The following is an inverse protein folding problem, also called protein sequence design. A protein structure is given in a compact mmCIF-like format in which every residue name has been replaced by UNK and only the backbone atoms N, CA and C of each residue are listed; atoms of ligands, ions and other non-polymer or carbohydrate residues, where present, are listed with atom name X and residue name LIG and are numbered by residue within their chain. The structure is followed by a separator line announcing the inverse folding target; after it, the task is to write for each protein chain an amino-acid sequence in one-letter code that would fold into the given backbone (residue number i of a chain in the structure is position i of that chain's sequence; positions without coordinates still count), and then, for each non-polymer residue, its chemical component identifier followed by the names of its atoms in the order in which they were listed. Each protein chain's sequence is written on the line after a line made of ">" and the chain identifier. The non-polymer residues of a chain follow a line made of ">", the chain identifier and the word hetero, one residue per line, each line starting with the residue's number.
data_IF_494349513190
#
_entry.id   IF_494349513190
#
_cell.length_a   1.000
_cell.length_b   1.000
_cell.length_c   1.000
_cell.angle_alpha   90.00
_cell.angle_beta   90.00
_cell.angle_gamma   90.00
#
_symmetry.space_group_name_H-M   'P 1'
#
loop_
_entity.id
_entity.type
_entity.pdbx_description
1 polymer ?
#
# COMPACT_ATOMS: atom_id res chain seq x y z
N UNK A 1 27.05 13.97 6.15
CA UNK A 1 26.40 14.02 4.81
C UNK A 1 27.34 15.24 4.08
N UNK A 2 27.48 15.41 2.81
CA UNK A 2 27.61 16.59 2.02
C UNK A 2 26.63 17.57 2.15
N UNK A 3 26.85 19.13 2.36
CA UNK A 3 25.65 20.01 2.21
C UNK A 3 24.71 19.84 1.12
N UNK A 4 25.43 19.32 -0.48
CA UNK A 4 25.02 18.87 -1.85
C UNK A 4 23.58 17.05 -1.21
N UNK A 5 24.12 16.54 -0.95
CA UNK A 5 23.53 15.49 -0.21
C UNK A 5 22.25 15.93 0.71
N UNK A 6 22.44 16.58 1.63
CA UNK A 6 21.50 16.74 2.48
C UNK A 6 20.31 18.11 1.60
N UNK A 7 21.07 18.80 0.79
CA UNK A 7 19.95 19.16 0.13
C UNK A 7 19.08 18.50 -0.99
N UNK A 8 19.81 17.39 -1.31
CA UNK A 8 19.10 16.56 -2.05
C UNK A 8 18.21 15.19 -1.30
N UNK A 9 18.39 15.27 -0.08
CA UNK A 9 17.44 14.72 0.97
C UNK A 9 16.36 15.19 0.84
N UNK A 10 16.34 16.51 1.67
CA UNK A 10 15.11 17.48 1.36
C UNK A 10 14.68 17.75 0.54
N UNK A 11 14.78 17.41 -0.60
CA UNK A 11 14.55 17.54 -1.62
C UNK A 11 13.03 16.27 -1.77
N UNK A 12 14.11 14.97 -2.02
CA UNK A 12 13.43 13.52 -2.05
C UNK A 12 12.35 13.52 -0.62
N UNK A 13 12.71 14.32 0.63
CA UNK A 13 11.15 13.93 1.45
C UNK A 13 10.50 15.04 1.24
N UNK A 14 10.67 16.27 0.53
CA UNK A 14 9.45 17.15 0.14
C UNK A 14 8.58 15.89 -0.80
N UNK A 15 9.35 15.59 -1.65
CA UNK A 15 8.50 14.27 -3.23
C UNK A 15 7.72 13.52 -2.46
N UNK A 16 8.57 13.01 -1.23
CA UNK A 16 7.58 12.03 -0.60
C UNK A 16 6.12 12.48 0.24
N UNK A 17 6.57 13.60 0.60
CA UNK A 17 5.22 13.89 1.45
C UNK A 17 4.02 14.72 0.14
N UNK A 18 4.11 15.25 -0.65
CA UNK A 18 3.85 15.49 -1.65
C UNK A 18 3.48 14.40 -2.57
N UNK A 19 3.86 13.31 -2.72
CA UNK A 19 3.38 11.73 -3.46
C UNK A 19 2.39 11.58 -2.08
N UNK A 20 2.59 11.18 -1.02
CA UNK A 20 1.84 10.79 -0.54
C UNK A 20 0.12 11.46 -0.24
N UNK A 21 0.40 12.90 0.04
CA UNK A 21 -0.62 13.88 0.03
C UNK A 21 -1.82 13.75 -1.35
N UNK A 22 -1.16 13.56 -2.54
CA UNK A 22 -1.60 13.37 -3.91
C UNK A 22 -2.30 11.98 -3.94
N UNK A 23 -1.39 11.27 -3.54
CA UNK A 23 -2.32 9.76 -3.35
C UNK A 23 -3.83 9.41 -2.52
N UNK A 24 -3.31 10.59 -1.49
CA UNK A 24 -4.73 10.38 -0.98
C UNK A 24 -5.87 11.06 -1.32
N UNK A 25 -5.72 12.36 -1.89
CA UNK A 25 -6.28 13.61 -1.87
C UNK A 25 -6.96 13.56 -3.59
N UNK A 26 -6.14 12.68 -4.48
CA UNK A 26 -6.34 12.26 -5.76
C UNK A 26 -7.94 12.35 -6.59
N UNK A 27 -8.32 11.29 -5.62
CA UNK A 27 -9.97 11.73 -6.11
C UNK A 27 -10.93 12.45 -6.17
N UNK A 28 -10.45 13.12 -4.80
CA UNK A 28 -11.35 14.56 -4.38
C UNK A 28 -10.93 15.86 -5.50
N UNK A 29 -9.32 15.88 -5.60
CA UNK A 29 -9.08 16.67 -6.59
C UNK A 29 -9.49 16.58 -8.14
N UNK A 30 -9.22 15.16 -8.30
CA UNK A 30 -10.23 15.08 -10.14
C UNK A 30 -11.45 15.37 -9.68
N UNK A 31 -12.56 15.03 -8.98
CA UNK A 31 -13.57 15.59 -9.36
C UNK A 31 -13.90 17.14 -8.74
N UNK A 32 -12.85 17.41 -8.28
CA UNK A 32 -13.42 19.08 -8.09
C UNK A 32 -13.06 20.00 -9.31
N UNK A 33 -11.66 19.58 -10.19
CA UNK A 33 -11.29 19.71 -11.63
C UNK A 33 -11.81 19.48 -12.66
N UNK A 34 -11.53 20.46 -14.17
CA UNK A 34 -11.86 20.05 -14.98
C UNK A 34 -11.13 18.78 -15.42
N UNK A 35 -11.94 17.91 -16.93
CA UNK A 35 -11.60 16.68 -16.81
C UNK A 35 -9.82 16.55 -17.69
N UNK A 36 -9.87 17.94 -18.10
CA UNK A 36 -8.24 17.79 -18.86
C UNK A 36 -7.34 18.20 -17.88
N UNK A 37 -7.41 18.79 -16.62
CA UNK A 37 -6.61 18.87 -15.25
C UNK A 37 -6.75 17.88 -14.26
N UNK A 38 -7.92 16.95 -14.87
CA UNK A 38 -8.08 15.71 -13.37
C UNK A 38 -7.28 14.25 -14.60
N UNK A 39 -7.04 14.67 -15.93
CA UNK A 39 -5.65 13.40 -16.35
C UNK A 39 -4.47 14.20 -15.62
N UNK A 40 -4.01 15.52 -15.77
CA UNK A 40 -2.81 15.95 -14.94
C UNK A 40 -2.46 15.35 -13.81
N UNK A 41 -3.38 15.29 -13.19
CA UNK A 41 -3.71 15.15 -11.48
C UNK A 41 -3.35 13.86 -11.84
N UNK A 42 -4.29 12.72 -12.21
CA UNK A 42 -3.99 11.10 -12.13
C UNK A 42 -2.48 11.21 -12.53
N UNK A 43 -1.97 11.42 -13.73
CA UNK A 43 -0.32 11.42 -13.92
C UNK A 43 0.88 12.15 -13.02
N UNK A 44 0.08 12.70 -11.79
CA UNK A 44 1.14 13.52 -10.94
C UNK A 44 2.20 12.93 -10.01
N UNK A 45 1.85 11.60 -9.49
CA UNK A 45 2.19 10.46 -9.19
C UNK A 45 3.59 10.10 -10.19
N UNK A 46 3.19 9.80 -11.46
CA UNK A 46 4.02 9.32 -11.71
C UNK A 46 5.34 10.73 -12.02
N UNK A 47 4.63 11.64 -12.76
CA UNK A 47 5.73 12.71 -12.84
C UNK A 47 6.57 12.91 -11.30
N UNK A 48 6.22 12.60 -9.91
CA UNK A 48 7.15 12.45 -8.90
C UNK A 48 7.73 11.67 -8.97
N UNK A 49 7.62 10.46 -9.39
CA UNK A 49 8.33 9.30 -9.38
C UNK A 49 9.73 9.57 -9.68
N UNK A 50 9.23 10.05 -11.28
CA UNK A 50 10.34 10.03 -12.08
C UNK A 50 10.73 11.07 -12.23
N UNK A 51 10.77 12.35 -11.21
CA UNK A 51 11.71 13.16 -10.67
C UNK A 51 12.37 12.84 -9.45
N UNK A 52 11.88 11.53 -8.81
CA UNK A 52 12.57 10.64 -7.74
C UNK A 52 13.97 10.24 -8.63
N UNK A 53 13.27 9.46 -9.63
CA UNK A 53 14.51 8.46 -10.08
C UNK A 53 15.76 9.61 -10.46
N UNK A 54 15.88 10.66 -11.01
CA UNK A 54 16.56 11.66 -11.55
C UNK A 54 17.01 12.10 -10.04
N UNK A 55 16.41 12.15 -8.90
CA UNK A 55 17.38 12.64 -7.85
C UNK A 55 17.79 12.06 -7.30
N UNK A 56 17.29 10.32 -7.45
CA UNK A 56 18.12 8.81 -7.06
C UNK A 56 19.60 8.84 -7.74
N UNK A 57 19.54 9.02 -8.83
CA UNK A 57 21.04 8.84 -9.96
C UNK A 57 21.75 9.74 -9.44
N UNK A 58 21.70 10.74 -8.78
CA UNK A 58 22.35 11.34 -8.30
C UNK A 58 22.95 11.83 -6.09
N UNK A 59 22.11 11.01 -6.19
CA UNK A 59 22.59 10.52 -4.45
C UNK A 59 23.38 9.42 -4.49
N UNK A 60 24.27 9.51 -3.22
CA UNK A 60 25.26 8.58 -2.92
C UNK A 60 24.64 7.03 -2.12
N UNK A 61 23.97 6.73 -2.53
CA UNK A 61 23.41 5.27 -2.12
C UNK A 61 24.24 4.43 -1.13
N UNK A 62 24.13 3.79 -0.50
CA UNK A 62 24.80 2.50 0.62
C UNK A 62 23.78 1.44 0.79
N UNK A 63 24.77 1.03 1.37
CA UNK A 63 23.76 -0.33 2.04
C UNK A 63 22.27 -0.81 1.71
N UNK A 64 21.68 -0.83 2.43
CA UNK A 64 20.30 -1.83 1.83
C UNK A 64 19.69 -1.00 0.99
N UNK A 65 19.87 0.07 0.83
CA UNK A 65 19.61 1.23 -0.38
C UNK A 65 19.64 0.79 -1.78
N UNK A 66 21.15 1.11 -1.69
CA UNK A 66 21.78 0.79 -2.78
C UNK A 66 21.39 -1.23 -3.66
N UNK A 67 21.46 -1.68 -2.61
CA UNK A 67 21.08 -3.20 -2.93
C UNK A 67 19.82 -3.29 -3.42
N UNK A 68 18.56 -2.79 -2.97
CA UNK A 68 17.16 -2.33 -3.53
C UNK A 68 17.36 -1.89 -5.08
N UNK A 69 17.93 -0.86 -5.43
CA UNK A 69 18.23 -0.14 -5.87
C UNK A 69 19.07 -0.67 -7.26
N UNK A 70 20.08 -1.71 -7.06
CA UNK A 70 20.77 -3.00 -7.99
C UNK A 70 19.52 -3.75 -8.53
N UNK A 71 18.84 -4.31 -7.36
CA UNK A 71 17.96 -5.40 -7.79
C UNK A 71 16.98 -4.58 -8.54
N UNK A 72 16.25 -3.36 -8.59
CA UNK A 72 14.90 -2.77 -9.27
C UNK A 72 15.75 -2.35 -11.10
N UNK A 73 17.52 -2.38 -10.99
CA UNK A 73 17.93 -2.50 -12.23
C UNK A 73 17.53 -3.83 -13.23
N UNK A 74 17.87 -4.59 -12.40
CA UNK A 74 18.02 -6.36 -12.37
C UNK A 74 16.72 -6.36 -13.63
N UNK A 75 15.72 -6.53 -12.64
CA UNK A 75 14.42 -6.92 -12.56
C UNK A 75 13.80 -5.87 -13.73
N UNK A 76 14.50 -4.70 -14.48
CA UNK A 76 14.26 -3.89 -15.19
C UNK A 76 14.83 -4.57 -16.50
N UNK A 77 15.65 -4.91 -16.96
CA UNK A 77 16.59 -6.04 -17.86
C UNK A 77 16.04 -7.71 -18.02
N UNK A 78 15.05 -7.86 -17.03
CA UNK A 78 14.02 -8.97 -16.89
C UNK A 78 12.77 -8.65 -17.74
N UNK A 79 12.37 -7.28 -17.89
CA UNK A 79 11.40 -6.87 -18.52
C UNK A 79 11.07 -6.73 -19.70
N UNK A 80 12.60 -6.46 -20.27
CA UNK A 80 12.80 -6.10 -21.82
C UNK A 80 11.88 -6.91 -23.08
N UNK A 81 11.80 -8.45 -22.82
CA UNK A 81 10.90 -9.24 -23.35
C UNK A 81 9.43 -8.72 -23.64
N UNK A 82 8.77 -8.69 -22.51
CA UNK A 82 7.39 -8.32 -22.73
C UNK A 82 7.74 -7.00 -22.98
N UNK A 83 7.90 -5.87 -22.98
CA UNK A 83 8.08 -4.32 -23.14
C UNK A 83 8.71 -4.66 -24.82
N UNK A 84 9.25 -4.97 -25.68
CA UNK A 84 9.76 -5.46 -26.78
C UNK A 84 8.76 -6.10 -27.89
N UNK A 85 8.54 -7.18 -26.90
CA UNK A 85 6.67 -7.22 -27.46
C UNK A 85 5.99 -6.44 -27.90
N UNK A 86 5.45 -5.91 -26.35
CA UNK A 86 4.40 -4.86 -26.51
C UNK A 86 4.77 -3.79 -27.55
N UNK A 87 5.67 -3.34 -27.68
CA UNK A 87 6.65 -2.35 -29.12
C UNK A 87 5.90 -2.85 -30.08
N UNK A 88 6.03 -3.77 -30.74
CA UNK A 88 5.09 -4.21 -31.86
C UNK A 88 3.61 -3.76 -32.05
N UNK A 89 3.40 -4.33 -30.89
CA UNK A 89 1.63 -4.06 -30.86
C UNK A 89 1.23 -2.21 -30.68
N UNK A 90 1.67 -1.62 -29.65
CA UNK A 90 1.45 -0.31 -29.59
C UNK A 90 2.37 0.10 -28.53
N UNK A 91 3.83 1.20 -28.99
CA UNK A 91 5.04 1.81 -28.16
C UNK A 91 4.48 2.55 -27.41
N UNK A 92 3.17 3.31 -27.17
CA UNK A 92 2.73 3.87 -26.38
C UNK A 92 2.40 2.95 -25.03
N UNK A 93 1.67 2.14 -25.33
CA UNK A 93 1.41 0.95 -24.30
C UNK A 93 2.39 0.60 -23.59
N UNK A 94 3.80 0.26 -24.21
CA UNK A 94 4.54 -0.57 -23.57
C UNK A 94 5.09 0.39 -22.66
N UNK A 95 5.23 1.61 -22.63
CA UNK A 95 5.50 2.64 -21.84
C UNK A 95 4.89 2.80 -20.56
N UNK A 96 3.45 2.84 -21.04
CA UNK A 96 1.96 2.75 -20.12
C UNK A 96 2.37 1.28 -19.07
N UNK A 97 2.54 0.25 -19.69
CA UNK A 97 2.52 -1.22 -18.76
C UNK A 97 4.28 -0.83 -18.11
N UNK A 98 5.30 -0.53 -18.98
CA UNK A 98 6.29 -0.38 -17.90
C UNK A 98 6.41 0.02 -16.63
N UNK A 99 5.66 1.76 -17.00
CA UNK A 99 5.51 2.64 -15.35
C UNK A 99 4.67 1.69 -14.85
N UNK A 100 3.92 1.04 -15.07
CA UNK A 100 2.78 0.04 -14.08
C UNK A 100 3.32 -0.83 -12.66
N UNK A 101 4.34 -1.42 -13.35
CA UNK A 101 5.06 -2.63 -12.65
C UNK A 101 6.41 -1.97 -11.89
N UNK A 102 7.29 -0.75 -12.64
CA UNK A 102 8.49 -0.41 -12.24
C UNK A 102 8.84 0.81 -12.12
N UNK A 103 7.84 1.46 -12.20
CA UNK A 103 8.18 2.96 -11.80
C UNK A 103 8.30 3.20 -10.64
N UNK A 104 7.15 2.85 -9.66
CA UNK A 104 6.66 3.19 -8.58
C UNK A 104 7.89 2.66 -7.33
N UNK A 105 8.68 1.31 -7.67
CA UNK A 105 10.01 1.02 -6.97
C UNK A 105 10.77 1.86 -6.09
N UNK A 106 10.75 3.11 -7.45
CA UNK A 106 11.98 4.16 -6.94
C UNK A 106 11.63 4.40 -4.94
N UNK A 107 10.19 4.59 -4.69
CA UNK A 107 9.68 4.91 -3.77
C UNK A 107 10.16 4.05 -2.46
N UNK A 108 10.55 3.07 -2.48
CA UNK A 108 11.12 2.28 -1.41
C UNK A 108 12.56 2.55 -1.25
N UNK A 109 13.58 3.08 -2.65
CA UNK A 109 15.05 2.94 -2.59
C UNK A 109 14.66 5.45 -2.09
N UNK A 110 14.00 5.88 -2.26
CA UNK A 110 13.79 7.32 -1.65
C UNK A 110 13.41 7.32 -0.04
N UNK A 111 12.65 6.31 0.01
CA UNK A 111 12.51 6.44 1.49
C UNK A 111 13.53 6.62 2.98
N UNK A 112 14.73 5.13 2.81
CA UNK A 112 16.11 5.42 3.57
C UNK A 112 16.91 6.36 3.03
N UNK A 113 16.82 6.76 1.76
CA UNK A 113 17.43 8.07 1.62
C UNK A 113 17.20 9.13 2.26
N UNK A 114 15.62 9.28 2.39
CA UNK A 114 14.98 10.43 2.45
C UNK A 114 15.16 11.32 4.49
N UNK A 115 15.08 9.45 4.63
CA UNK A 115 14.87 9.12 6.36
C UNK A 115 16.20 8.74 6.57
N UNK A 116 17.63 8.84 6.83
CA UNK A 116 18.76 8.15 7.22
C UNK A 116 18.71 8.04 8.72
N UNK A 117 19.33 7.45 9.11
CA UNK A 117 19.46 6.79 10.61
C UNK A 117 19.32 7.87 11.72
N UNK A 118 20.00 9.23 11.42
CA UNK A 118 19.84 10.13 12.47
C UNK A 118 18.54 11.23 12.13
N UNK A 119 17.70 10.72 11.35
CA UNK A 119 16.54 11.91 11.34
C UNK A 119 15.12 11.00 11.60
N UNK A 120 15.44 9.91 12.04
CA UNK A 120 14.51 8.71 12.79
C UNK A 120 12.99 9.70 13.20
N UNK A 121 13.12 10.91 13.78
CA UNK A 121 12.49 11.84 14.36
C UNK A 121 11.61 12.50 13.19
N UNK A 122 12.46 12.11 11.83
CA UNK A 122 11.90 12.96 10.95
C UNK A 122 10.65 12.13 10.18
N UNK A 123 11.29 10.64 10.39
CA UNK A 123 10.40 9.55 9.72
C UNK A 123 9.42 9.15 10.30
N UNK A 124 9.08 9.81 12.26
CA UNK A 124 8.13 9.20 12.94
C UNK A 124 6.68 10.85 12.28
N UNK A 125 7.76 11.99 12.34
CA UNK A 125 6.63 13.03 11.70
C UNK A 125 5.68 12.82 10.31
N UNK A 126 6.59 11.76 9.46
CA UNK A 126 6.22 11.34 7.89
C UNK A 126 4.72 10.09 8.35
N UNK A 127 5.26 9.24 9.22
CA UNK A 127 4.24 8.14 9.95
C UNK A 127 2.98 8.79 10.18
N UNK A 128 3.22 9.55 11.42
CA UNK A 128 2.04 10.33 11.77
C UNK A 128 1.33 11.00 11.34
N UNK A 129 1.84 11.68 10.05
CA UNK A 129 1.07 12.71 8.88
C UNK A 129 0.08 11.37 8.37
N UNK A 130 0.29 10.50 7.79
CA UNK A 130 -0.32 9.68 7.02
C UNK A 130 -1.23 9.08 7.67
N UNK A 131 -1.14 8.83 9.56
CA UNK A 131 -2.26 8.50 10.19
C UNK A 131 -2.88 9.70 10.82
N UNK A 132 -2.53 10.67 10.60
CA UNK A 132 -3.39 11.90 10.86
C UNK A 132 -4.31 12.17 9.21
N UNK A 133 -4.08 11.40 8.48
CA UNK A 133 -5.05 11.72 6.90
C UNK A 133 -5.97 11.03 7.45
N UNK A 134 -6.22 10.08 7.81
CA UNK A 134 -7.13 9.27 8.77
C UNK A 134 -8.74 10.23 9.05
N UNK A 135 -8.50 11.57 9.46
CA UNK A 135 -9.21 11.97 10.04
C UNK A 135 -9.81 12.63 8.96
N UNK A 136 -9.49 13.41 8.06
CA UNK A 136 -10.20 14.42 6.91
C UNK A 136 -10.56 13.05 5.57
N UNK A 137 -9.96 11.86 5.57
CA UNK A 137 -10.34 10.65 4.70
C UNK A 137 -11.77 10.29 5.65
N UNK A 138 -11.48 10.22 6.08
CA UNK A 138 -13.28 9.43 7.45
C UNK A 138 -14.09 10.38 7.57
N UNK A 139 -13.70 11.66 7.29
CA UNK A 139 -14.61 12.75 7.70
C UNK A 139 -15.45 12.78 6.09
N UNK A 140 -15.01 12.58 5.50
CA UNK A 140 -15.23 12.41 3.88
C UNK A 140 -15.92 11.17 3.73
N UNK A 141 -15.19 10.39 3.85
CA UNK A 141 -16.35 8.98 3.90
C UNK A 141 -17.74 9.08 4.55
N UNK A 142 -18.11 9.39 6.20
CA UNK A 142 -19.19 10.00 7.10
C UNK A 142 -19.72 10.68 5.58
N UNK A 143 -19.48 11.95 5.09
CA UNK A 143 -20.16 12.81 4.59
C UNK A 143 -20.94 12.14 3.26
N UNK A 144 -20.23 11.28 2.30
CA UNK A 144 -20.11 10.41 1.38
C UNK A 144 -21.99 9.54 1.73
N UNK A 145 -21.37 8.51 2.88
CA UNK A 145 -22.49 7.96 3.13
C UNK A 145 -23.53 8.33 3.61
N UNK A 146 -23.58 9.80 4.40
CA UNK A 146 -24.85 10.44 4.66
C UNK A 146 -25.75 11.37 3.24
N UNK A 147 -24.81 11.33 2.29
CA UNK A 147 -25.21 12.12 1.20
C UNK A 147 -26.07 10.73 -0.35
N UNK A 148 -26.81 11.43 -1.23
CA UNK A 148 -27.62 10.19 -2.16
C UNK A 148 -26.50 10.05 -2.75
N UNK A 149 -26.69 8.46 -3.95
CA UNK A 149 -25.68 8.49 -4.45
C UNK A 149 -25.46 9.30 -6.00
N UNK A 150 -26.62 10.33 -6.36
CA UNK A 150 -26.98 11.14 -7.15
C UNK A 150 -25.27 12.15 -6.87
N UNK A 151 -25.51 12.43 -5.96
CA UNK A 151 -24.55 13.83 -5.22
C UNK A 151 -23.22 13.63 -5.78
N UNK A 152 -22.48 14.61 -6.23
CA UNK A 152 -21.32 14.78 -7.00
C UNK A 152 -20.08 14.33 -6.26
N UNK A 153 -20.37 14.00 -5.16
CA UNK A 153 -19.37 13.53 -3.80
C UNK A 153 -19.07 11.90 -4.38
N UNK A 154 -20.38 11.16 -4.81
CA UNK A 154 -21.00 9.69 -4.70
C UNK A 154 -20.54 9.85 -6.47
N UNK A 155 -20.60 10.12 -7.31
CA UNK A 155 -20.17 9.90 -8.58
C UNK A 155 -18.78 9.97 -8.77
N UNK A 156 -18.66 8.64 -10.01
CA UNK A 156 -17.34 8.29 -10.23
C UNK A 156 -16.47 9.95 -11.05
N UNK A 157 -15.42 9.69 -11.13
CA UNK A 157 -14.37 10.64 -11.17
C UNK A 157 -15.16 11.26 -12.88
N UNK A 158 -15.03 10.40 -13.55
CA UNK A 158 -16.01 10.82 -14.80
C UNK A 158 -17.14 10.99 -15.16
N UNK A 159 -17.91 11.24 -13.55
CA UNK A 159 -19.62 11.79 -13.54
C UNK A 159 -20.27 10.50 -13.60
N UNK A 160 -19.71 9.17 -13.64
CA UNK A 160 -20.90 8.59 -13.97
C UNK A 160 -21.37 8.03 -12.43
N UNK A 161 -22.74 7.06 -12.53
CA UNK A 161 -22.85 6.54 -11.25
C UNK A 161 -22.40 5.74 -10.76
N UNK A 162 -22.01 5.57 -9.53
CA UNK A 162 -21.12 4.53 -8.74
C UNK A 162 -22.00 3.61 -8.00
N UNK A 163 -23.73 3.39 -8.86
CA UNK A 163 -24.65 2.00 -8.68
C UNK A 163 -23.73 0.88 -8.69
N UNK A 164 -23.44 0.98 -10.42
CA UNK A 164 -22.98 -0.40 -10.99
C UNK A 164 -22.16 -0.84 -10.07
N UNK A 165 -21.38 -0.46 -8.76
CA UNK A 165 -20.25 -0.55 -8.21
C UNK A 165 -20.81 -0.58 -6.25
N UNK A 166 -22.52 -0.37 -6.31
CA UNK A 166 -22.94 -0.76 -4.77
C UNK A 166 -22.78 -2.18 -4.31
N UNK A 167 -22.79 -2.38 -3.38
CA UNK A 167 -23.16 -3.65 -2.71
C UNK A 167 -24.29 -3.97 -1.89
N UNK A 168 -25.03 -4.93 -2.85
CA UNK A 168 -26.41 -4.75 -1.94
C UNK A 168 -27.10 -3.99 -2.53
N UNK A 169 -27.16 -3.19 -3.13
CA UNK A 169 -27.63 -1.84 -3.29
C UNK A 169 -27.53 -0.66 -2.33
N UNK A 170 -26.41 -1.36 -1.51
CA UNK A 170 -25.67 0.21 -0.65
C UNK A 170 -25.09 0.93 -1.25
N UNK A 171 -24.35 2.36 -1.70
CA UNK A 171 -23.52 2.85 -2.12
C UNK A 171 -22.23 2.30 -1.26
N UNK A 172 -21.04 1.99 -2.32
CA UNK A 172 -19.56 2.34 -1.45
C UNK A 172 -19.01 3.53 -1.40
N UNK A 173 -18.38 3.61 0.01
CA UNK A 173 -17.55 5.21 -0.03
C UNK A 173 -16.44 4.84 -0.81
N UNK A 174 -15.65 6.07 -1.53
CA UNK A 174 -14.19 5.85 -2.10
C UNK A 174 -13.57 7.24 -0.51
N UNK A 175 -14.03 7.59 -0.25
CA UNK A 175 -13.31 9.02 0.40
C UNK A 175 -12.92 9.95 -0.91
N UNK A 176 -11.69 10.26 0.06
CA UNK A 176 -11.03 11.27 -1.25
C UNK A 176 -10.21 10.57 -2.30
N UNK A 177 -10.15 9.24 -2.65
CA UNK A 177 -10.04 8.15 -3.31
C UNK A 177 -10.67 7.95 -4.93
N UNK A 178 -10.28 8.01 -5.75
CA UNK A 178 -10.78 7.31 -7.08
C UNK A 178 -11.43 6.73 -7.01
N UNK A 179 -11.15 5.43 -6.36
CA UNK A 179 -12.30 4.01 -6.43
C UNK A 179 -12.04 3.48 -4.80
N UNK A 180 -13.05 2.83 -4.29
CA UNK A 180 -13.35 2.04 -2.79
C UNK A 180 -11.83 1.18 -2.40
N UNK A 181 -10.93 0.49 -3.92
CA UNK A 181 -9.76 -0.31 -3.72
C UNK A 181 -8.95 0.82 -2.89
N UNK A 182 -8.66 1.68 -3.67
CA UNK A 182 -7.24 2.44 -3.01
C UNK A 182 -7.19 3.29 -1.95
N UNK A 183 -8.63 3.29 -1.21
CA UNK A 183 -9.13 3.75 -0.08
C UNK A 183 -8.74 2.82 0.97
N UNK A 184 -9.30 1.79 0.83
CA UNK A 184 -9.38 0.02 1.07
C UNK A 184 -7.70 -0.27 1.66
N UNK A 185 -6.61 0.15 0.15
CA UNK A 185 -5.51 -0.37 0.95
C UNK A 185 -4.68 0.94 1.51
N UNK A 186 -5.10 2.11 1.59
CA UNK A 186 -4.61 3.29 2.28
C UNK A 186 -4.97 2.74 3.83
N UNK A 187 -6.42 2.20 3.83
CA UNK A 187 -6.46 1.93 5.35
C UNK A 187 -5.46 0.67 5.85
N UNK A 188 -5.46 -0.22 5.29
CA UNK A 188 -4.61 -1.07 5.75
C UNK A 188 -2.80 -0.76 5.86
N UNK A 189 -2.46 0.22 5.17
CA UNK A 189 -0.96 0.48 5.58
C UNK A 189 -1.56 1.81 6.57
N UNK A 190 -2.18 2.92 6.64
CA UNK A 190 -2.70 3.19 7.83
C UNK A 190 -2.55 2.28 9.43
N UNK A 191 -3.35 1.67 9.37
CA UNK A 191 -3.50 0.21 10.27
C UNK A 191 -2.59 -0.45 10.85
N UNK A 192 -1.56 -0.27 10.05
CA UNK A 192 -0.01 -0.97 10.27
C UNK A 192 0.94 0.14 10.84
N UNK A 193 0.61 1.24 10.58
CA UNK A 193 1.83 2.68 10.66
C UNK A 193 0.90 3.07 11.84
N UNK A 194 -0.61 3.01 12.27
CA UNK A 194 -1.20 3.06 13.43
C UNK A 194 -0.72 1.90 14.44
N UNK A 195 -0.72 0.86 14.90
CA UNK A 195 0.09 -0.33 15.18
C UNK A 195 1.51 -0.16 15.44
N UNK A 196 2.12 0.26 14.73
CA UNK A 196 3.77 0.99 14.80
C UNK A 196 3.45 2.32 15.81
N UNK A 197 2.80 3.22 15.56
CA UNK A 197 3.02 4.19 16.53
C UNK A 197 2.66 3.85 18.47
N UNK A 198 2.20 2.88 18.45
CA UNK A 198 1.58 2.24 19.46
C UNK A 198 2.54 1.63 20.73
N UNK A 199 3.10 1.42 19.44
CA UNK A 199 4.28 -0.04 19.89
C UNK A 199 5.87 1.29 19.86
N UNK A 200 6.07 2.43 19.41
CA UNK A 200 6.92 2.90 19.41
C UNK A 200 8.09 2.94 20.89
N UNK A 201 9.11 3.34 20.37
CA UNK A 201 9.87 2.87 21.71
C UNK A 201 9.84 4.53 22.77
N UNK A 202 9.45 4.25 23.41
CA UNK A 202 8.86 5.54 24.27
C UNK A 202 10.21 6.18 24.82
N UNK A 203 10.34 7.42 23.97
CA UNK A 203 11.48 8.48 25.45
C UNK A 203 10.51 8.79 26.15
N UNK A 204 11.28 9.36 27.65
CA UNK A 204 10.68 9.72 28.55
C UNK A 204 9.81 11.12 28.12
N UNK A 205 8.78 10.83 27.67
CA UNK A 205 7.54 12.06 26.93
C UNK A 205 6.58 12.89 28.82
N UNK A 206 7.83 14.02 29.21
CA UNK A 206 7.15 14.27 30.31
C UNK A 206 5.63 15.15 29.84
N UNK A 207 5.27 15.19 30.68
CA UNK A 207 3.51 16.02 31.26
C UNK A 207 3.01 16.32 29.66
N UNK A 208 2.43 17.64 29.06
CA UNK A 208 1.47 17.61 28.11
C UNK A 208 1.41 16.67 26.90
N UNK A 209 3.05 16.34 26.13
CA UNK A 209 3.37 15.72 25.52
C UNK A 209 2.76 14.37 25.47
N UNK A 210 2.23 13.80 26.59
CA UNK A 210 1.87 12.12 26.82
C UNK A 210 -0.21 12.25 26.34
N UNK A 211 -0.34 13.86 27.05
CA UNK A 211 -1.75 13.93 26.38
C UNK A 211 -1.93 14.27 25.13
N UNK A 212 -1.46 15.14 24.52
CA UNK A 212 -1.60 15.00 22.87
C UNK A 212 -1.63 13.83 22.27
N UNK A 213 -0.48 12.55 22.34
CA UNK A 213 -0.35 11.45 22.17
C UNK A 213 -1.25 10.54 22.00
N UNK A 214 -2.33 10.57 23.23
CA UNK A 214 -3.23 9.78 23.50
C UNK A 214 -4.29 10.07 22.66
N UNK A 215 -4.48 11.82 23.15
CA UNK A 215 -5.51 11.81 21.85
C UNK A 215 -5.55 11.57 20.50
N UNK A 216 -4.47 11.91 20.15
CA UNK A 216 -3.94 11.84 18.41
C UNK A 216 -4.23 10.12 18.31
N UNK A 217 -3.80 9.18 19.27
CA UNK A 217 -4.15 7.92 18.88
C UNK A 217 -5.68 7.21 18.80
N UNK A 218 -6.41 8.25 19.72
CA UNK A 218 -7.52 8.16 20.23
C UNK A 218 -8.19 8.50 19.07
N UNK A 219 -8.02 9.38 18.02
CA UNK A 219 -8.58 9.89 16.89
C UNK A 219 -8.28 9.20 15.75
N UNK A 220 -6.90 8.99 15.86
CA UNK A 220 -6.74 8.64 14.46
C UNK A 220 -7.46 6.80 14.66
N UNK A 221 -7.40 6.28 15.68
CA UNK A 221 -7.85 4.78 15.78
C UNK A 221 -9.36 4.66 15.68
N UNK A 222 -10.33 5.86 15.77
CA UNK A 222 -11.72 6.33 15.70
C UNK A 222 -11.84 6.10 14.45
N UNK A 223 -11.03 7.18 14.06
CA UNK A 223 -11.15 7.01 12.60
C UNK A 223 -11.06 6.08 11.62
N UNK A 224 -9.78 5.13 11.88
CA UNK A 224 -9.82 4.01 11.19
C UNK A 224 -10.91 3.08 11.40
N UNK A 225 -11.66 2.77 12.27
CA UNK A 225 -12.19 1.90 12.80
C UNK A 225 -13.25 2.49 11.75
N UNK A 226 -13.81 3.60 11.88
CA UNK A 226 -15.35 3.59 10.80
C UNK A 226 -14.88 3.87 9.74
N UNK A 227 -13.45 4.26 9.05
CA UNK A 227 -13.35 4.35 7.66
C UNK A 227 -13.20 3.21 7.26
N UNK A 228 -12.56 1.91 8.39
CA UNK A 228 -13.05 0.18 7.58
C UNK A 228 -14.19 -0.19 7.41
N UNK A 229 -15.06 -0.16 8.18
CA UNK A 229 -16.66 0.01 8.13
C UNK A 229 -17.35 0.42 7.25
N UNK A 230 -17.14 1.86 7.02
CA UNK A 230 -17.92 2.02 6.16
C UNK A 230 -17.49 2.46 5.31
N UNK A 231 -16.36 1.62 4.43
CA UNK A 231 -16.40 1.43 3.22
C UNK A 231 -17.09 0.55 2.50
N UNK A 232 -17.75 -0.48 3.13
CA UNK A 232 -18.73 -1.10 3.00
C UNK A 232 -17.34 -2.65 2.23
N UNK A 233 -16.28 -2.38 2.27
CA UNK A 233 -15.18 -3.45 1.34
C UNK A 233 -14.66 -4.40 2.54
N UNK A 234 -15.24 -5.79 1.97
CA UNK A 234 -14.63 -7.29 2.46
C UNK A 234 -13.08 -6.24 2.41
N UNK A 235 -12.41 -6.12 1.40
CA UNK A 235 -10.72 -5.68 1.47
C UNK A 235 -10.17 -4.78 2.45
N UNK A 236 -10.87 -3.62 2.79
CA UNK A 236 -10.80 -2.78 4.20
C UNK A 236 -10.76 -3.69 5.56
N UNK A 237 -11.62 -4.28 5.66
CA UNK A 237 -11.66 -5.00 7.03
C UNK A 237 -11.17 -6.25 7.19
N UNK A 238 -10.87 -6.84 6.07
CA UNK A 238 -10.51 -8.44 6.15
C UNK A 238 -8.69 -7.81 6.13
N UNK A 239 -8.19 -6.75 5.42
CA UNK A 239 -7.03 -6.74 4.82
C UNK A 239 -6.31 -5.42 6.50
N UNK A 240 -6.93 -4.92 7.18
CA UNK A 240 -6.65 -4.19 8.54
C UNK A 240 -6.68 -5.76 9.34
N UNK A 241 -7.38 -6.39 9.44
CA UNK A 241 -7.65 -7.76 10.55
C UNK A 241 -6.61 -8.79 9.95
N UNK A 242 -6.02 -8.67 9.08
CA UNK A 242 -5.07 -10.12 8.21
C UNK A 242 -3.25 -8.98 8.86
N UNK A 243 -3.50 -7.59 8.58
CA UNK A 243 -2.47 -6.76 9.06
C UNK A 243 -2.03 -6.97 10.35
N UNK A 244 -3.15 -6.47 11.16
CA UNK A 244 -2.55 -7.06 12.72
C UNK A 244 -2.60 -8.63 13.51
N UNK A 245 -3.88 -9.14 12.54
CA UNK A 245 -3.23 -10.51 13.35
C UNK A 245 -1.76 -11.29 13.15
N UNK A 246 -1.24 -10.99 11.76
CA UNK A 246 -0.25 -11.16 11.11
C UNK A 246 0.83 -10.67 11.99
N UNK A 247 0.93 -9.00 12.03
CA UNK A 247 1.59 -8.63 12.97
C UNK A 247 1.99 -8.90 14.44
N UNK A 248 0.93 -8.86 15.26
CA UNK A 248 0.98 -9.31 16.01
C UNK A 248 1.34 -11.02 16.72
N UNK A 249 1.19 -11.59 15.35
CA UNK A 249 1.63 -12.88 15.40
C UNK A 249 3.24 -12.75 15.48
N UNK A 250 3.87 -12.22 14.31
CA UNK A 250 5.16 -11.97 14.19
C UNK A 250 5.98 -11.27 15.35
N UNK A 251 5.04 -9.98 16.60
CA UNK A 251 5.43 -9.92 17.41
C UNK A 251 5.70 -10.52 18.42
N UNK A 252 4.94 -11.29 18.52
CA UNK A 252 4.86 -12.41 19.67
C UNK A 252 5.82 -13.02 19.52
N UNK A 253 6.58 -13.30 18.46
CA UNK A 253 7.56 -14.47 18.54
C UNK A 253 8.74 -13.90 19.24
N UNK A 254 8.92 -12.73 18.63
CA UNK A 254 10.30 -11.94 18.99
C UNK A 254 10.23 -11.37 20.81
N UNK A 255 8.81 -10.94 21.26
CA UNK A 255 8.30 -10.48 22.10
C UNK A 255 7.24 -10.16 22.91
N UNK A 256 6.95 -11.21 23.69
CA UNK A 256 5.63 -12.22 23.62
C UNK A 256 5.42 -11.11 24.97
N UNK A 257 6.27 -10.90 25.93
CA UNK A 257 5.30 -9.89 26.96
C UNK A 257 5.31 -8.56 26.67
N UNK A 258 5.69 -7.76 25.77
CA UNK A 258 5.06 -6.62 25.16
C UNK A 258 3.78 -6.73 24.43
N UNK A 259 3.70 -7.82 23.77
CA UNK A 259 2.32 -8.06 23.15
C UNK A 259 1.84 -8.62 24.05
N UNK A 260 1.55 -9.42 25.15
CA UNK A 260 0.67 -9.49 25.77
C UNK A 260 0.51 -8.03 26.96
N UNK A 261 0.99 -7.27 27.11
CA UNK A 261 1.16 -5.99 27.99
C UNK A 261 0.08 -5.11 27.50
N UNK A 262 1.11 -4.72 25.86
CA UNK A 262 0.26 -3.85 25.16
C UNK A 262 -0.82 -4.12 23.94
N UNK A 263 -0.67 -5.47 23.65
CA UNK A 263 -1.54 -6.17 22.49
C UNK A 263 -3.24 -6.23 23.27
N UNK A 264 -2.91 -6.94 24.18
CA UNK A 264 -4.56 -7.29 25.07
C UNK A 264 -5.26 -5.98 25.55
N UNK A 265 -4.30 -4.82 25.92
CA UNK A 265 -5.16 -3.79 26.07
C UNK A 265 -5.34 -2.97 24.44
N UNK A 266 -4.83 -2.99 23.55
CA UNK A 266 -5.23 -2.80 22.43
C UNK A 266 -6.61 -3.44 21.55
N UNK A 267 -6.11 -4.50 21.61
CA UNK A 267 -7.10 -5.23 21.60
C UNK A 267 -8.55 -5.28 22.29
N UNK A 268 -8.82 -5.18 23.71
CA UNK A 268 -9.59 -4.92 24.69
C UNK A 268 -10.73 -3.07 24.17
N UNK A 269 -9.75 -2.44 23.68
CA UNK A 269 -10.01 -1.11 23.95
C UNK A 269 -10.64 -1.14 22.32
N UNK A 270 -10.60 -1.74 21.33
CA UNK A 270 -10.39 -2.03 19.69
C UNK A 270 -12.16 -2.52 20.07
N UNK A 271 -12.19 -3.73 20.67
CA UNK A 271 -13.40 -4.33 20.85
C UNK A 271 -14.77 -3.20 21.53
N UNK A 272 -14.41 -2.37 22.36
CA UNK A 272 -14.94 -2.04 23.36
C UNK A 272 -15.44 -0.44 22.08
N UNK A 273 -14.29 0.07 21.36
CA UNK A 273 -14.68 0.87 20.53
C UNK A 273 -15.30 0.65 19.69
N UNK A 274 -15.47 -0.48 18.99
CA UNK A 274 -16.10 -1.57 17.98
C UNK A 274 -17.56 -1.41 17.76
N UNK A 275 -18.18 -2.28 19.26
CA UNK A 275 -18.96 -2.26 20.19
C UNK A 275 -20.18 -0.86 20.03
N UNK A 276 -18.89 -0.27 20.88
CA UNK A 276 -19.72 1.45 21.22
C UNK A 276 -20.13 2.15 19.85
N UNK A 277 -19.19 2.16 19.20
CA UNK A 277 -19.50 2.94 17.46
C UNK A 277 -20.55 1.49 16.79
N UNK A 278 -21.07 0.41 17.05
CA UNK A 278 -21.79 -0.24 16.20
C UNK A 278 -22.98 -0.08 16.66
N UNK A 279 -23.15 0.32 18.13
CA UNK A 279 -24.39 0.76 18.75
C UNK A 279 -24.66 1.84 18.52
N UNK A 280 -23.60 3.02 18.07
CA UNK A 280 -24.30 4.40 18.55
C UNK A 280 -24.40 4.36 16.70
N UNK A 281 -23.64 3.80 16.09
CA UNK A 281 -24.20 4.25 14.23
C UNK A 281 -24.51 2.82 13.89
N UNK A 282 -24.92 2.15 13.59
CA UNK A 282 -24.73 0.73 13.12
C UNK A 282 -25.37 0.67 11.15
N UNK A 283 -25.79 2.27 10.86
CA UNK A 283 -25.37 2.51 9.41
C UNK A 283 -24.25 2.73 8.91
N UNK A 284 -23.08 2.53 9.48
CA UNK A 284 -21.45 2.44 8.97
C UNK A 284 -20.87 1.34 9.17
N UNK A 285 -22.25 -0.03 9.28
CA UNK A 285 -21.96 -1.07 9.41
C UNK A 285 -22.71 -2.08 8.40
N UNK A 286 -23.59 -1.38 8.26
CA UNK A 286 -24.69 -1.56 7.45
C UNK A 286 -24.38 -2.50 5.94
N UNK A 287 -23.55 -1.66 4.66
CA UNK A 287 -23.03 -2.20 3.67
C UNK A 287 -21.87 -3.30 4.00
N UNK A 288 -21.52 -3.59 5.01
CA UNK A 288 -20.55 -4.75 5.41
C UNK A 288 -21.18 -5.66 6.14
N UNK A 289 -22.25 -5.87 6.85
CA UNK A 289 -23.12 -6.24 7.08
C UNK A 289 -24.12 -7.03 6.57
N UNK A 290 -24.93 -6.41 5.53
CA UNK A 290 -25.16 -7.17 4.69
C UNK A 290 -24.74 -8.03 3.30
N UNK A 291 -23.28 -7.68 3.10
CA UNK A 291 -22.34 -8.56 2.48
C UNK A 291 -21.76 -9.95 2.97
N UNK A 292 -21.83 -9.74 4.32
CA UNK A 292 -21.43 -10.26 5.25
C UNK A 292 -22.82 -11.60 5.93
N UNK A 293 -23.90 -11.21 5.34
CA UNK A 293 -24.87 -11.62 6.12
C UNK A 293 -26.21 -12.89 5.11
N UNK A 294 -25.16 -12.41 3.62
CA UNK A 294 -26.05 -13.06 2.83
C UNK A 294 -25.95 -14.57 3.13
N UNK A 295 -26.80 -15.23 3.98
CA UNK A 295 -27.27 -16.52 4.52
C UNK A 295 -27.79 -17.24 4.09
N UNK A 296 -28.91 -16.98 2.58
CA UNK A 296 -29.78 -17.58 2.13
C UNK A 296 -29.48 -18.90 1.06
N UNK A 297 -27.85 -18.86 0.99
CA UNK A 297 -27.07 -20.08 -0.02
C UNK A 297 -25.60 -20.66 0.95
N UNK A 298 -25.29 -21.88 1.46
CA UNK A 298 -24.46 -22.10 2.31
C UNK A 298 -22.99 -21.93 1.30
N UNK A 299 -22.88 -20.85 0.79
CA UNK A 299 -21.55 -20.54 -0.30
C UNK A 299 -20.66 -19.34 0.30
N UNK A 300 -20.78 -18.78 2.00
CA UNK A 300 -19.73 -18.11 2.36
C UNK A 300 -18.05 -18.85 1.91
N UNK A 301 -18.33 -20.28 2.40
CA UNK A 301 -17.04 -20.51 1.95
C UNK A 301 -17.01 -21.09 0.65
N UNK A 302 -17.91 -21.29 0.33
CA UNK A 302 -17.76 -21.27 -2.05
C UNK A 302 -17.45 -20.03 -2.26
N UNK A 303 -17.87 -18.56 -2.04
CA UNK A 303 -16.89 -17.44 -2.48
C UNK A 303 -15.78 -17.02 -1.85
N UNK A 304 -15.44 -17.34 -0.76
CA UNK A 304 -14.42 -17.54 -0.71
C UNK A 304 -13.17 -17.90 -0.96
N UNK A 305 -13.83 -19.23 -1.47
CA UNK A 305 -12.73 -20.30 -2.13
C UNK A 305 -12.82 -19.66 -3.41
N UNK A 306 -13.75 -19.26 -4.28
CA UNK A 306 -14.05 -19.27 -5.19
C UNK A 306 -13.24 -17.70 -5.70
N UNK A 307 -13.39 -16.79 -4.72
CA UNK A 307 -12.32 -15.54 -4.84
C UNK A 307 -10.94 -16.33 -4.52
N UNK A 308 -10.62 -17.19 -3.47
CA UNK A 308 -9.23 -17.41 -3.18
C UNK A 308 -9.01 -17.86 -4.47
N UNK A 309 -9.36 -19.50 -4.98
CA UNK A 309 -9.02 -20.16 -5.57
C UNK A 309 -9.56 -19.76 -7.00
N UNK A 310 -10.30 -19.14 -7.60
CA UNK A 310 -10.57 -18.19 -8.88
C UNK A 310 -9.33 -16.78 -8.50
N UNK A 311 -8.99 -16.31 -7.85
CA UNK A 311 -7.69 -15.57 -8.50
C UNK A 311 -6.76 -15.93 -8.63
N UNK A 312 -6.52 -17.31 -8.33
CA UNK A 312 -5.02 -17.89 -8.52
C UNK A 312 -5.36 -18.94 -9.67
N UNK A 313 -6.59 -19.40 -9.89
CA UNK A 313 -6.87 -20.78 -11.11
C UNK A 313 -7.89 -20.07 -12.03
N UNK A 314 -8.32 -18.99 -12.02
CA UNK A 314 -9.14 -18.48 -13.37
C UNK A 314 -8.38 -18.40 -14.36
N UNK A 315 -7.26 -17.81 -14.75
CA UNK A 315 -6.69 -17.99 -15.71
C UNK A 315 -6.40 -19.13 -16.46
N UNK A 316 -6.44 -20.41 -15.56
CA UNK A 316 -6.16 -21.62 -16.40
C UNK A 316 -7.16 -21.94 -17.68
N UNK A 317 -8.35 -21.26 -17.14
CA UNK A 317 -9.73 -21.60 -18.03
C UNK A 317 -9.71 -21.18 -19.43
N UNK A 318 -8.78 -19.81 -19.57
CA UNK A 318 -8.63 -18.99 -20.72
C UNK A 318 -7.33 -18.74 -21.54
N UNK A 319 -6.33 -19.30 -20.61
CA UNK A 319 -5.16 -19.09 -20.84
C UNK A 319 -4.62 -20.28 -22.16
N UNK A 320 -5.29 -21.12 -22.02
CA UNK A 320 -4.94 -22.05 -22.95
C UNK A 320 -4.99 -21.95 -24.21
N UNK A 321 -6.79 -21.53 -24.36
CA UNK A 321 -7.43 -21.08 -25.46
C UNK A 321 -6.48 -20.05 -26.48
N UNK A 322 -5.46 -19.95 -26.21
CA UNK A 322 -4.82 -18.73 -27.08
C UNK A 322 -3.39 -19.18 -27.58
N UNK A 323 -2.83 -18.34 -28.75
CA UNK A 323 -1.96 -18.53 -29.41
C UNK A 323 -0.71 -18.50 -28.44
N UNK A 324 0.43 -19.67 -28.83
CA UNK A 324 1.06 -20.22 -28.01
C UNK A 324 2.52 -19.05 -27.53
N UNK A 325 2.91 -18.10 -28.55
CA UNK A 325 3.12 -16.82 -28.28
C UNK A 325 2.34 -16.01 -27.11
N UNK A 326 0.80 -15.43 -27.16
CA UNK A 326 0.10 -14.91 -26.56
C UNK A 326 -0.25 -15.86 -24.72
N UNK A 327 0.53 -17.16 -24.64
CA UNK A 327 0.36 -18.03 -23.32
C UNK A 327 1.99 -17.20 -22.94
N UNK A 328 2.74 -17.13 -23.91
CA UNK A 328 4.44 -16.84 -23.28
C UNK A 328 4.34 -15.53 -22.59
N UNK A 329 3.89 -14.48 -23.98
CA UNK A 329 4.60 -13.46 -23.68
C UNK A 329 3.25 -12.04 -23.40
N UNK A 330 1.84 -12.92 -23.63
CA UNK A 330 1.04 -12.24 -23.13
C UNK A 330 0.46 -11.34 -24.12
N UNK A 331 -0.76 -10.37 -24.14
CA UNK A 331 -1.23 -9.56 -24.95
C UNK A 331 -1.01 -8.60 -25.42
N UNK A 332 0.09 -8.13 -24.01
CA UNK A 332 0.58 -6.90 -23.98
C UNK A 332 0.98 -6.11 -22.71
N UNK A 333 1.79 -5.70 -22.52
CA UNK A 333 1.94 -5.14 -20.77
C UNK A 333 1.42 -3.70 -21.12
N UNK A 334 0.10 -4.23 -19.81
CA UNK A 334 -0.38 -2.22 -19.53
C UNK A 334 -1.81 -2.86 -20.23
N UNK A 335 -1.97 -3.35 -21.11
CA UNK A 335 -3.21 -3.67 -21.70
C UNK A 335 -4.72 -3.14 -20.65
N UNK A 336 -4.29 -4.06 -19.86
CA UNK A 336 -5.50 -3.89 -18.66
C UNK A 336 -5.54 -3.02 -17.49
N UNK A 337 -4.54 -2.52 -17.64
CA UNK A 337 -4.24 -1.42 -16.63
C UNK A 337 -5.57 -0.58 -16.55
N UNK A 338 -5.41 0.68 -15.64
CA UNK A 338 -6.78 1.60 -15.34
C UNK A 338 -6.29 2.59 -16.13
N UNK A 339 -7.26 2.97 -17.09
CA UNK A 339 -6.63 4.26 -18.06
C UNK A 339 -6.26 3.88 -19.47
N UNK A 340 -5.74 2.48 -19.97
CA UNK A 340 -4.70 2.34 -20.56
C UNK A 340 -5.49 2.59 -21.89
N UNK A 341 -7.18 2.62 -22.28
CA UNK A 341 -8.27 2.47 -22.91
C UNK A 341 -8.29 3.78 -23.52
N UNK A 342 -7.88 5.03 -22.46
CA UNK A 342 -7.85 6.38 -22.83
C UNK A 342 -6.32 6.48 -23.99
N UNK A 343 -5.37 5.70 -23.92
CA UNK A 343 -4.13 6.24 -24.62
C UNK A 343 -3.88 5.34 -25.45
N UNK A 344 -4.66 4.10 -26.22
CA UNK A 344 -4.04 2.83 -26.41
C UNK A 344 -5.37 3.01 -27.09
N UNK A 345 -5.31 2.65 -28.31
CA UNK A 345 -6.80 2.03 -29.10
C UNK A 345 -6.69 0.64 -29.22
N UNK A 346 -5.57 0.05 -29.26
CA UNK A 346 -5.05 -1.59 -29.38
C UNK A 346 -6.07 -1.95 -27.82
N UNK A 347 -5.42 -1.16 -26.97
CA UNK A 347 -5.80 -1.51 -25.85
C UNK A 347 -7.44 -1.33 -25.68
N UNK A 348 -8.31 -0.33 -26.32
CA UNK A 348 -9.70 -0.51 -26.18
C UNK A 348 -10.44 -1.34 -26.77
N UNK A 349 -9.42 -2.01 -28.05
CA UNK A 349 -10.22 -3.18 -28.57
C UNK A 349 -10.38 -4.25 -28.08
N UNK A 350 -9.36 -4.88 -27.24
CA UNK A 350 -9.12 -5.47 -26.59
C UNK A 350 -10.03 -6.23 -25.28
N UNK A 351 -10.37 -4.99 -24.89
CA UNK A 351 -11.13 -4.86 -23.58
C UNK A 351 -12.65 -4.91 -24.10
N UNK A 352 -12.94 -4.54 -25.30
CA UNK A 352 -14.73 -4.73 -25.71
C UNK A 352 -14.75 -6.55 -26.42
N UNK A 353 -13.55 -6.90 -26.62
CA UNK A 353 -13.28 -8.50 -27.15
C UNK A 353 -12.71 -9.35 -26.21
N UNK A 354 -12.30 -8.73 -24.78
CA UNK A 354 -12.23 -9.93 -24.01
C UNK A 354 -12.64 -8.92 -22.54
N UNK A 355 -13.30 -10.58 -21.99
CA UNK A 355 -13.61 -10.47 -20.06
C UNK A 355 -12.56 -9.44 -19.52
N UNK A 356 -12.71 -8.25 -19.43
CA UNK A 356 -11.52 -7.89 -18.11
C UNK A 356 -11.38 -8.78 -16.94
N UNK A 357 -9.61 -8.65 -17.06
CA UNK A 357 -9.27 -9.02 -15.89
C UNK A 357 -9.90 -8.53 -14.62
N UNK A 358 -10.10 -9.32 -13.17
CA UNK A 358 -10.55 -9.07 -12.18
C UNK A 358 -9.39 -8.78 -11.06
N UNK A 359 -8.48 -9.94 -11.08
CA UNK A 359 -7.28 -9.91 -10.40
C UNK A 359 -6.17 -9.73 -10.75
N UNK A 360 -4.76 -9.58 -9.90
CA UNK A 360 -3.93 -8.93 -10.47
C UNK A 360 -3.00 -10.24 -10.95
N UNK A 361 -3.08 -11.63 -10.88
CA UNK A 361 -2.36 -12.36 -11.37
C UNK A 361 -3.07 -12.41 -12.70
N UNK A 362 -4.37 -12.85 -12.66
CA UNK A 362 -5.01 -13.14 -14.15
C UNK A 362 -4.64 -11.59 -14.91
N UNK A 363 -4.49 -10.63 -14.62
CA UNK A 363 -3.59 -9.72 -15.18
C UNK A 363 -2.62 -9.67 -15.67
N UNK A 364 -1.53 -10.39 -14.93
CA UNK A 364 -0.17 -10.01 -15.10
C UNK A 364 -0.19 -11.78 -16.16
N UNK A 365 -0.57 -12.32 -16.44
CA UNK A 365 -0.85 -13.32 -17.41
C UNK A 365 -1.25 -12.89 -18.31
N UNK A 366 -2.50 -12.11 -18.30
CA UNK A 366 -2.93 -11.88 -19.58
C UNK A 366 -2.38 -10.93 -20.46
N UNK A 367 -1.40 -9.74 -19.51
CA UNK A 367 -0.70 -8.98 -19.95
C UNK A 367 0.64 -9.68 -21.00
N UNK A 368 1.49 -10.26 -20.24
CA UNK A 368 2.80 -10.67 -19.87
C UNK A 368 3.21 -12.15 -20.22
N UNK A 369 1.95 -12.71 -20.06
CA UNK A 369 2.01 -13.86 -20.02
C UNK A 369 2.48 -15.13 -19.10
N UNK A 370 2.93 -16.13 -19.39
CA UNK A 370 3.51 -16.96 -17.78
C UNK A 370 5.08 -16.71 -17.44
N UNK A 371 5.89 -15.69 -18.59
CA UNK A 371 6.89 -15.33 -18.38
C UNK A 371 6.89 -14.33 -17.58
N UNK A 372 5.67 -13.38 -17.53
CA UNK A 372 5.76 -12.19 -17.10
C UNK A 372 5.45 -12.78 -15.25
N UNK A 373 3.96 -13.43 -15.48
CA UNK A 373 3.64 -14.36 -13.94
C UNK A 373 4.93 -14.32 -13.62
N UNK A 374 5.73 -15.45 -14.04
CA UNK A 374 7.02 -15.92 -13.25
C UNK A 374 7.81 -14.98 -12.73
N UNK A 375 8.31 -14.23 -13.48
CA UNK A 375 9.18 -13.17 -13.30
C UNK A 375 8.74 -11.95 -12.30
N UNK A 376 7.29 -11.56 -12.43
CA UNK A 376 6.40 -10.31 -11.05
C UNK A 376 6.43 -11.03 -10.21
N UNK A 377 5.70 -12.56 -9.86
CA UNK A 377 5.65 -12.92 -8.60
C UNK A 377 7.37 -13.32 -8.31
N UNK A 378 7.82 -14.06 -8.69
CA UNK A 378 9.56 -14.54 -7.87
C UNK A 378 9.71 -13.19 -7.11
N UNK A 379 9.84 -11.94 -8.09
CA UNK A 379 10.42 -10.51 -7.84
C UNK A 379 9.44 -10.63 -6.10
N UNK A 380 8.44 -10.63 -6.28
CA UNK A 380 6.88 -10.45 -5.00
C UNK A 380 7.50 -11.40 -4.08
N UNK A 381 7.57 -12.63 -4.31
CA UNK A 381 8.43 -13.37 -3.23
C UNK A 381 9.30 -13.35 -2.63
N UNK A 382 10.34 -12.63 -3.53
CA UNK A 382 11.74 -12.21 -2.86
C UNK A 382 11.72 -10.91 -2.35
N UNK A 383 10.94 -9.96 -2.45
CA UNK A 383 10.50 -8.73 -1.42
C UNK A 383 10.16 -9.52 -0.53
N UNK A 384 8.97 -10.43 -0.03
CA UNK A 384 8.20 -10.81 1.31
C UNK A 384 9.79 -11.48 2.10
N UNK A 385 11.16 -12.25 1.16
CA UNK A 385 11.85 -13.44 2.05
C UNK A 385 12.79 -11.92 2.42
N UNK A 386 13.03 -10.89 1.28
CA UNK A 386 14.20 -10.04 2.15
C UNK A 386 13.76 -9.31 3.60
N UNK A 387 12.43 -9.03 3.46
CA UNK A 387 11.89 -8.46 4.69
C UNK A 387 12.00 -8.87 6.07
N UNK A 388 11.23 -10.28 4.85
CA UNK A 388 11.57 -11.29 6.87
C UNK A 388 13.31 -11.57 7.13
N UNK A 389 13.77 -11.90 6.09
CA UNK A 389 15.03 -11.75 6.13
C UNK A 389 15.75 -10.33 7.17
N UNK A 390 15.46 -9.47 7.06
CA UNK A 390 15.33 -8.23 8.00
C UNK A 390 15.34 -8.04 8.86
N UNK A 391 13.63 -8.64 9.17
CA UNK A 391 13.26 -8.89 10.79
C UNK A 391 13.67 -9.93 11.64
N UNK A 392 13.54 -11.28 10.90
CA UNK A 392 14.93 -12.22 11.40
C UNK A 392 15.73 -11.52 12.35
N UNK A 393 17.03 -10.87 11.89
CA UNK A 393 17.84 -10.03 11.84
C UNK A 393 17.79 -9.04 13.08
N UNK A 394 16.59 -8.54 12.98
CA UNK A 394 16.14 -7.37 14.15
C UNK A 394 17.04 -8.41 15.74
N UNK A 395 18.26 -7.73 16.60
CA UNK A 395 17.91 -7.95 17.64
C UNK A 395 17.16 -7.93 18.86
N UNK A 396 17.02 -6.37 18.74
CA UNK A 396 16.64 -5.63 19.47
C UNK A 396 14.56 -5.91 19.46
N UNK A 397 14.11 -6.20 20.81
CA UNK A 397 12.84 -6.51 20.92
C UNK A 397 11.76 -5.38 20.41
N UNK A 398 12.04 -4.07 20.47
CA UNK A 398 11.29 -2.87 20.51
C UNK A 398 11.67 -2.74 18.94
N UNK A 399 12.31 -2.66 18.45
CA UNK A 399 12.42 -2.67 16.53
C UNK A 399 12.27 -3.50 15.48
N UNK A 400 12.06 -5.01 16.48
CA UNK A 400 11.17 -5.88 15.99
C UNK A 400 10.11 -5.97 15.89
N UNK A 401 9.26 -5.32 17.13
CA UNK A 401 7.57 -5.35 16.89
C UNK A 401 7.48 -4.61 16.14
N UNK A 402 7.89 -3.05 15.73
CA UNK A 402 8.03 -2.49 14.56
C UNK A 402 7.84 -3.00 13.03
N UNK A 403 9.41 -3.65 12.83
CA UNK A 403 9.38 -4.05 11.78
C UNK A 403 7.88 -5.24 11.74
N UNK A 404 7.34 -5.93 12.13
CA UNK A 404 6.47 -7.29 12.57
C UNK A 404 5.21 -6.67 12.00
N UNK A 405 4.93 -5.18 12.69
CA UNK A 405 3.21 -4.71 11.69
C UNK A 405 3.00 -4.42 10.09
N UNK A 406 4.73 -3.72 9.68
CA UNK A 406 5.18 -3.39 8.02
C UNK A 406 5.61 -4.72 7.55
N UNK A 407 5.96 -5.68 7.91
CA UNK A 407 5.81 -7.01 7.74
C UNK A 407 4.60 -8.03 7.10
N UNK A 408 3.62 -7.58 8.06
CA UNK A 408 2.28 -7.90 7.50
C UNK A 408 1.85 -7.05 6.79
N UNK A 409 1.72 -5.99 6.42
CA UNK A 409 1.37 -5.18 5.41
C UNK A 409 1.91 -5.54 3.81
N UNK A 410 3.43 -5.53 3.89
CA UNK A 410 4.31 -6.28 2.79
C UNK A 410 3.93 -7.51 2.38
N UNK A 411 3.81 -8.97 3.31
CA UNK A 411 2.98 -9.96 3.06
C UNK A 411 2.03 -9.95 2.21
N UNK A 412 0.70 -8.92 2.94
CA UNK A 412 -0.55 -9.39 2.40
C UNK A 412 -0.57 -8.15 1.28
N UNK A 413 0.25 -7.34 1.27
CA UNK A 413 0.27 -6.99 -0.58
C UNK A 413 0.93 -7.08 -1.27
N UNK A 414 2.35 -7.71 -0.84
CA UNK A 414 3.02 -8.30 -2.01
C UNK A 414 2.43 -9.67 -2.49
N UNK A 415 1.51 -10.24 -1.93
CA UNK A 415 0.74 -11.36 -2.45
C UNK A 415 -0.48 -11.76 -2.79
N UNK A 416 -1.20 -10.45 -2.49
CA UNK A 416 -2.88 -10.30 -3.16
C UNK A 416 -2.59 -9.25 -3.34
N UNK A 417 -1.96 -8.18 -3.29
CA UNK A 417 -2.01 -6.34 -3.59
C UNK A 417 -2.53 -6.67 -5.14
N UNK A 418 -3.29 -5.68 -5.69
CA UNK A 418 -3.55 -5.16 -7.40
C UNK A 418 -1.40 -4.44 -7.52
N UNK A 419 -1.01 -5.30 -6.90
CA UNK A 419 0.32 -3.75 -7.70
C UNK A 419 0.50 -4.08 -9.42
N UNK A 420 0.42 -4.63 -9.90
CA UNK A 420 0.05 -4.95 -11.66
C UNK A 420 -0.73 -4.15 -12.17
N UNK A 421 -1.48 -3.73 -11.69
CA UNK A 421 -2.83 -3.22 -12.38
C UNK A 421 -3.49 -1.15 -11.55
N UNK A 422 -3.03 -1.48 -9.93
CA UNK A 422 -3.27 -0.09 -9.83
C UNK A 422 -1.87 0.29 -8.81
N UNK A 423 -1.42 1.86 -9.63
CA UNK A 423 -0.41 2.47 -8.88
C UNK A 423 -0.13 3.12 -7.42
N UNK A 424 -1.31 3.25 -7.05
CA UNK A 424 -1.24 3.40 -5.87
C UNK A 424 -0.97 2.60 -4.48
N UNK A 425 -1.43 1.55 -5.38
CA UNK A 425 -1.57 0.07 -3.96
C UNK A 425 0.37 -0.42 -4.32
N UNK A 426 0.67 -0.25 -5.64
CA UNK A 426 2.07 -0.32 -5.40
C UNK A 426 2.96 0.39 -5.18
N UNK A 427 2.64 2.00 -4.99
CA UNK A 427 3.42 2.80 -3.76
C UNK A 427 3.22 2.39 -2.16
N UNK A 428 2.09 2.32 -2.51
CA UNK A 428 2.09 1.52 -0.68
C UNK A 428 3.17 0.91 -0.45
N UNK A 429 3.37 -0.07 -1.58
CA UNK A 429 4.05 -1.53 -1.03
C UNK A 429 5.21 -0.93 -1.14
N UNK A 430 5.82 0.04 -1.71
CA UNK A 430 6.82 0.38 -1.50
C UNK A 430 7.15 1.10 -0.44
N UNK A 431 6.27 2.09 -0.34
CA UNK A 431 6.64 2.84 1.63
C UNK A 431 6.84 1.76 2.76
N UNK A 432 6.38 0.94 2.89
CA UNK A 432 6.35 0.21 3.29
C UNK A 432 7.59 -1.00 3.24
N UNK A 433 8.08 -1.23 2.27
CA UNK A 433 9.45 -1.79 2.11
C UNK A 433 10.38 -1.14 2.56
N UNK A 434 10.37 0.33 2.00
CA UNK A 434 11.08 1.65 2.48
C UNK A 434 11.16 1.71 4.01
N UNK A 435 10.41 1.72 4.72
CA UNK A 435 9.83 1.57 6.05
C UNK A 435 11.04 0.58 6.58
N UNK A 436 10.60 -0.69 6.10
CA UNK A 436 11.13 -1.74 7.05
C UNK A 436 13.05 -1.40 6.95
N UNK A 437 13.12 -0.79 6.06
CA UNK A 437 14.66 -0.30 5.60
C UNK A 437 15.05 0.80 6.50
N UNK A 438 14.50 1.72 6.43
CA UNK A 438 14.47 2.85 7.74
C UNK A 438 14.70 2.22 8.93
N UNK A 439 13.89 1.08 9.45
CA UNK A 439 14.10 0.74 10.97
C UNK A 439 14.84 -0.16 11.13
N UNK A 440 15.70 -0.67 10.26
CA UNK A 440 16.63 -1.36 9.74
C UNK A 440 18.02 -0.98 10.20
N UNK A 441 18.10 0.23 9.02
CA UNK A 441 19.24 1.23 9.16
C UNK A 441 19.31 1.65 10.66
N UNK A 442 18.38 2.54 11.07
CA UNK A 442 18.25 2.71 12.53
C UNK A 442 18.74 2.01 13.24
N UNK A 443 18.18 0.78 13.49
CA UNK A 443 18.19 -0.24 14.52
C UNK A 443 20.26 -0.61 14.29
N UNK A 444 20.90 -0.98 13.08
CA UNK A 444 22.11 -1.15 13.09
C UNK A 444 22.67 -0.04 13.58
N UNK A 445 22.64 1.04 13.20
CA UNK A 445 23.56 2.60 14.00
C UNK A 445 23.50 2.40 15.28
N UNK A 446 21.86 2.30 16.04
CA UNK A 446 22.30 2.26 17.40
C UNK A 446 23.01 1.00 18.00
N UNK A 447 22.90 -0.12 17.29
CA UNK A 447 23.60 -1.53 18.12
C UNK A 447 25.21 -0.85 17.75
N UNK A 448 25.67 -0.30 17.04
CA UNK A 448 27.07 0.08 16.74
C UNK A 448 27.10 1.07 17.95
N UNK A 449 26.61 2.01 18.49
CA UNK A 449 26.57 3.10 19.33
C UNK A 449 26.91 2.56 20.78
N UNK A 450 25.98 1.48 21.02
CA UNK A 450 25.93 0.74 21.89
C UNK A 450 27.37 -0.03 22.52
N UNK A 451 27.69 -0.64 21.55
CA UNK A 451 28.84 -1.43 21.17
C UNK A 451 30.24 -0.63 22.03
N UNK A 452 30.20 0.52 20.62
CA UNK A 452 31.66 1.74 21.24
C UNK A 452 31.55 2.33 22.54
N UNK A 453 29.97 2.25 23.30
CA UNK A 453 30.03 2.95 24.61
C UNK A 453 30.10 1.86 25.55
N UNK A 454 30.18 0.44 25.06
CA UNK A 454 30.80 -0.50 25.88
C UNK A 454 32.04 -0.64 25.94
N UNK A 455 32.70 -0.56 24.80
CA UNK A 455 34.10 -0.39 24.95
C UNK A 455 34.98 0.64 25.10
N UNK A 456 34.10 1.32 25.04
CA UNK A 456 34.76 2.62 26.20
C UNK A 456 34.84 2.82 27.28
N UNK A 457 33.85 2.08 28.10
CA UNK A 457 33.59 1.74 29.72
C UNK A 457 34.48 1.16 29.94
N UNK A 458 34.51 0.01 29.38
CA UNK A 458 35.86 -0.93 29.37
C UNK A 458 37.35 -0.30 29.84
N UNK A 459 37.69 0.34 28.55
CA UNK A 459 39.01 1.23 28.71
C UNK A 459 39.20 2.46 29.54
N UNK A 460 38.40 2.49 30.07
CA UNK A 460 38.39 3.69 31.50
C UNK A 460 38.33 2.79 32.80
N UNK A 461 37.95 1.85 33.05
CA UNK A 461 38.05 0.99 34.12
C UNK A 461 39.40 0.06 34.08
#
# INVERSE_FOLDING_TARGET
>A
MDNQQEKLRVYIKKLLYVLVFVLIFEGLMRKMLPSALGLLVFFLKDILCIMGIFSISKAKLNGLALMLFKNWKTVMLVFIPPVVFTVFHDPILSIFGLKQYLLYMIVGVMMPFAFPPDKMDEFKKFVTSICLALIPTTAVAVLQNSLPASHWLNLSVDGSSLEGFSAAGRLRVSSTFSFTGQYSWFLNMACSFLAMSFFWPKKEVKGKAKSWQIIYLAATGVSLLIGTFITGGRSAVLGCGVCLVLGFAFAAVKSPGQIVSKGLIGIAVFTVLLGGIRAAKPEFFAAYDERSSDNDSGTQSEEMKGRVQGNFLNWTNWVFEQDIVAIIFGNGLGVMSNGSEKISQYSYDLKLESTGTESDFDTTIYEGGIYLAVVWYAFRLWMIIFCLGIWQKSRRKDWSVLLSFLLSYVILNASIGAVGKNPPVNIWLWLAIGSVLIIKNYNDQQDKLLKESATRSVVAA
#
